data_IF_233413162410
#
_entry.id   IF_233413162410
#
_cell.length_a   1.000
_cell.length_b   1.000
_cell.length_c   1.000
_cell.angle_alpha   90.00
_cell.angle_beta   90.00
_cell.angle_gamma   90.00
#
_symmetry.space_group_name_H-M   'P 1'
#
loop_
_entity.id
_entity.type
_entity.pdbx_description
1 polymer ?
#
# COMPACT_ATOMS: atom_id res chain seq x y z
N UNK A 1 -24.70 4.45 21.67
CA UNK A 1 -24.11 3.66 22.87
C UNK A 1 -24.29 3.89 24.17
N UNK A 2 -24.53 2.93 25.44
CA UNK A 2 -25.26 2.93 25.98
C UNK A 2 -24.37 1.83 27.09
N UNK A 3 -23.70 2.43 28.43
CA UNK A 3 -23.44 1.10 29.35
C UNK A 3 -24.54 0.16 29.95
N UNK A 4 -23.89 -0.88 29.79
CA UNK A 4 -24.72 -2.38 30.06
C UNK A 4 -25.02 -2.13 31.44
N UNK A 5 -23.95 -1.34 32.52
CA UNK A 5 -23.79 -1.66 33.76
C UNK A 5 -24.42 -0.88 34.49
N UNK A 6 -23.96 0.62 33.77
CA UNK A 6 -24.38 2.07 34.68
C UNK A 6 -25.51 2.59 34.07
N UNK A 7 -25.96 1.97 33.04
CA UNK A 7 -26.99 2.40 32.03
C UNK A 7 -27.04 4.10 31.62
N UNK A 8 -25.69 4.71 31.86
CA UNK A 8 -25.29 5.52 31.46
C UNK A 8 -25.26 5.73 30.10
N UNK A 9 -26.31 7.05 29.03
CA UNK A 9 -25.70 7.17 27.49
C UNK A 9 -24.09 7.69 27.09
N UNK A 10 -23.80 7.18 27.08
CA UNK A 10 -22.42 7.07 26.16
C UNK A 10 -22.27 8.70 25.15
N UNK A 11 -23.00 7.89 23.78
CA UNK A 11 -23.09 8.83 22.45
C UNK A 11 -24.35 8.43 21.67
N UNK A 12 -24.99 8.98 21.16
CA UNK A 12 -25.59 8.74 19.67
C UNK A 12 -24.85 8.60 18.22
N UNK A 13 -24.84 7.30 17.79
CA UNK A 13 -23.81 6.63 17.28
C UNK A 13 -24.82 6.19 15.66
N UNK A 14 -24.09 6.33 14.69
CA UNK A 14 -24.45 5.01 13.40
C UNK A 14 -23.89 4.01 13.57
N UNK A 15 -24.51 2.83 13.65
CA UNK A 15 -24.15 1.52 13.49
C UNK A 15 -24.25 1.01 11.90
N UNK A 16 -23.06 0.11 11.61
CA UNK A 16 -23.08 -0.74 10.65
C UNK A 16 -22.57 -1.79 10.58
N UNK A 17 -23.33 -2.86 10.12
CA UNK A 17 -23.02 -4.17 10.69
C UNK A 17 -22.73 -5.29 8.89
N UNK A 18 -21.58 -5.89 9.10
CA UNK A 18 -21.29 -6.08 7.94
C UNK A 18 -20.73 -7.69 8.16
N UNK A 19 -22.02 -8.60 8.05
CA UNK A 19 -21.45 -10.23 8.57
C UNK A 19 -20.64 -10.50 7.51
N UNK A 20 -20.00 -11.85 7.66
CA UNK A 20 -19.54 -12.24 6.99
C UNK A 20 -20.20 -13.43 5.81
N UNK A 21 -19.15 -13.29 4.70
CA UNK A 21 -17.90 -12.96 4.60
C UNK A 21 -17.81 -11.41 3.63
N UNK A 22 -18.98 -11.01 3.95
CA UNK A 22 -19.16 -9.89 2.71
C UNK A 22 -18.67 -8.71 3.48
N UNK A 23 -17.80 -8.69 3.91
CA UNK A 23 -17.12 -7.73 5.25
C UNK A 23 -15.45 -7.30 4.63
N UNK A 24 -14.93 -6.24 5.18
CA UNK A 24 -13.10 -6.06 4.66
C UNK A 24 -12.25 -6.88 5.52
N UNK A 25 -12.65 -7.66 6.62
CA UNK A 25 -11.60 -8.80 7.40
C UNK A 25 -12.03 -10.20 6.41
N UNK A 26 -13.45 -9.99 5.93
CA UNK A 26 -14.26 -11.81 6.36
C UNK A 26 -14.97 -12.17 6.72
N UNK A 27 -14.55 -11.28 7.88
CA UNK A 27 -15.24 -12.00 9.23
C UNK A 27 -16.49 -11.02 9.57
N UNK A 28 -17.19 -10.96 10.98
CA UNK A 28 -18.53 -10.66 11.28
C UNK A 28 -17.85 -9.00 11.71
N UNK A 29 -17.94 -7.87 11.47
CA UNK A 29 -17.65 -6.90 11.52
C UNK A 29 -19.02 -6.01 12.03
N UNK A 30 -18.76 -5.26 13.18
CA UNK A 30 -19.38 -3.66 13.57
C UNK A 30 -18.85 -2.61 13.79
N UNK A 31 -19.41 -1.70 12.45
CA UNK A 31 -18.29 0.06 12.69
C UNK A 31 -19.01 0.63 13.51
N UNK A 32 -19.03 1.21 14.70
CA UNK A 32 -19.11 2.06 15.92
C UNK A 32 -19.07 3.72 15.23
N UNK A 33 -19.57 4.48 14.55
CA UNK A 33 -19.46 6.19 14.15
C UNK A 33 -19.98 7.01 15.34
N UNK A 34 -19.61 7.34 16.05
CA UNK A 34 -19.33 7.95 16.67
C UNK A 34 -19.41 9.62 16.51
N UNK A 35 -19.57 9.94 17.63
CA UNK A 35 -19.41 11.53 16.92
C UNK A 35 -18.10 12.02 17.44
N UNK A 36 -17.20 12.82 17.00
CA UNK A 36 -15.95 12.98 16.51
C UNK A 36 -14.94 13.46 17.50
N UNK A 37 -15.36 13.60 18.84
CA UNK A 37 -15.33 14.00 19.66
C UNK A 37 -13.83 13.19 20.94
N UNK A 38 -12.56 13.35 21.43
CA UNK A 38 -12.19 12.28 21.55
C UNK A 38 -12.64 11.67 22.90
N UNK A 39 -13.15 12.34 23.79
CA UNK A 39 -14.00 11.63 25.00
C UNK A 39 -15.05 10.97 24.90
N UNK A 40 -16.26 11.10 23.38
CA UNK A 40 -17.04 10.00 23.14
C UNK A 40 -16.07 8.95 22.74
N UNK A 41 -15.16 8.55 21.76
CA UNK A 41 -14.15 7.94 21.10
C UNK A 41 -13.94 7.19 22.05
N UNK A 42 -13.35 7.27 23.15
CA UNK A 42 -12.55 6.99 23.99
C UNK A 42 -13.20 6.09 24.97
N UNK A 43 -14.52 6.66 25.41
CA UNK A 43 -15.35 5.82 26.24
C UNK A 43 -16.21 4.65 24.89
N UNK A 44 -16.29 4.72 24.54
CA UNK A 44 -16.33 4.04 23.04
C UNK A 44 -15.91 2.58 22.74
N UNK A 45 -14.19 3.35 23.01
CA UNK A 45 -13.57 1.90 23.07
C UNK A 45 -13.46 1.57 24.30
N UNK A 46 -13.22 2.08 25.21
CA UNK A 46 -13.04 1.70 26.64
C UNK A 46 -14.55 0.16 27.01
N UNK A 47 -15.28 0.71 26.48
CA UNK A 47 -16.35 0.01 26.53
C UNK A 47 -16.50 -1.98 25.54
N UNK A 48 -15.87 -1.42 24.68
CA UNK A 48 -15.74 -2.50 23.42
C UNK A 48 -14.45 -3.62 24.26
N UNK A 49 -13.77 -3.20 24.84
CA UNK A 49 -12.63 -3.49 25.53
C UNK A 49 -13.18 -4.23 26.48
N UNK A 50 -13.90 -3.63 27.88
CA UNK A 50 -14.41 -4.05 28.69
C UNK A 50 -15.47 -5.39 28.62
N UNK A 51 -16.11 -5.29 27.18
CA UNK A 51 -16.96 -6.44 26.88
C UNK A 51 -16.32 -7.58 26.22
N UNK A 52 -15.17 -8.00 25.64
CA UNK A 52 -14.27 -8.96 25.78
C UNK A 52 -13.84 -8.35 24.15
N UNK A 53 -13.69 -7.63 23.57
CA UNK A 53 -12.69 -6.76 22.18
C UNK A 53 -11.29 -6.89 22.98
N UNK A 54 -10.20 -6.99 22.08
CA UNK A 54 -8.76 -6.89 22.16
C UNK A 54 -8.68 -5.77 21.27
N UNK A 55 -7.47 -4.72 21.88
CA UNK A 55 -7.11 -3.67 20.83
C UNK A 55 -6.33 -4.41 19.48
N UNK A 56 -6.57 -3.85 18.59
CA UNK A 56 -5.92 -4.64 17.45
C UNK A 56 -4.35 -4.00 16.81
N UNK A 57 -3.78 -4.91 16.82
CA UNK A 57 -2.05 -4.30 16.57
C UNK A 57 -1.92 -3.54 15.07
N UNK A 58 -1.08 -3.54 15.00
CA UNK A 58 -0.78 -2.26 13.91
C UNK A 58 -1.09 -3.27 11.96
N UNK A 59 -1.76 -2.65 11.32
CA UNK A 59 -2.20 -3.29 10.31
C UNK A 59 -3.22 -4.24 10.55
N UNK A 60 -3.31 -5.05 11.28
CA UNK A 60 -4.06 -6.21 12.06
C UNK A 60 -5.45 -6.21 11.19
N UNK A 61 -6.08 -5.37 10.74
CA UNK A 61 -7.88 -5.64 9.89
C UNK A 61 -7.32 -6.25 8.25
N UNK A 62 -5.97 -5.14 7.83
CA UNK A 62 -5.63 -5.67 6.22
C UNK A 62 -4.85 -6.88 6.25
N UNK A 63 -3.93 -7.27 7.29
CA UNK A 63 -3.65 -8.90 7.61
C UNK A 63 -5.10 -9.94 7.63
N UNK A 64 -5.65 -9.19 8.25
CA UNK A 64 -7.22 -10.01 8.36
C UNK A 64 -7.36 -10.69 6.77
N UNK A 65 -7.66 -9.86 6.47
CA UNK A 65 -8.30 -9.74 5.28
C UNK A 65 -7.61 -10.56 4.19
N UNK A 66 -5.70 -10.45 3.89
CA UNK A 66 -5.22 -11.08 3.45
C UNK A 66 -5.34 -13.00 4.22
N UNK A 67 -5.34 -12.90 5.10
CA UNK A 67 -5.33 -13.86 5.75
C UNK A 67 -6.41 -15.19 5.23
N UNK A 68 -7.74 -14.17 5.37
CA UNK A 68 -8.92 -14.90 5.14
C UNK A 68 -9.07 -14.72 3.39
N UNK A 69 -7.60 -14.60 2.73
CA UNK A 69 -7.85 -14.62 1.23
C UNK A 69 -9.23 -13.64 0.31
N UNK A 70 -9.34 -12.22 0.79
CA UNK A 70 -10.05 -11.45 0.42
C UNK A 70 -9.36 -10.60 -0.55
N UNK A 71 -7.64 -10.73 -0.35
CA UNK A 71 -6.72 -9.75 -0.90
C UNK A 71 -5.84 -10.48 -0.49
N UNK A 72 -4.85 -10.37 -2.57
CA UNK A 72 -3.48 -10.98 -1.64
C UNK A 72 -2.41 -9.84 -0.76
N UNK A 73 -0.96 -10.22 -0.86
CA UNK A 73 -0.10 -9.62 -0.32
C UNK A 73 0.24 -8.33 -0.96
N UNK A 74 0.26 -8.18 -2.39
CA UNK A 74 0.60 -6.49 -3.05
C UNK A 74 -0.46 -5.76 -3.37
N UNK A 75 -1.33 -6.65 -3.10
CA UNK A 75 -2.92 -5.85 -2.67
C UNK A 75 -2.76 -4.96 -1.15
N UNK A 76 -2.63 -6.20 -0.56
CA UNK A 76 -2.70 -5.73 1.34
C UNK A 76 -1.45 -4.43 1.30
N UNK A 77 0.08 -4.33 0.75
CA UNK A 77 0.68 -3.50 0.54
C UNK A 77 0.10 -1.97 0.43
N UNK A 78 -0.89 -2.25 -0.97
CA UNK A 78 -1.42 -1.32 -1.95
C UNK A 78 -2.36 -0.21 -0.53
N UNK A 79 -2.64 -1.22 0.20
CA UNK A 79 -3.87 -0.27 1.18
C UNK A 79 -3.00 0.91 1.65
N UNK A 80 -2.23 0.72 2.31
CA UNK A 80 -1.12 1.51 3.07
C UNK A 80 -0.54 2.51 1.97
N UNK A 81 -0.12 2.61 1.05
CA UNK A 81 -0.03 3.29 -0.22
C UNK A 81 -1.02 4.17 -0.80
N UNK A 82 -2.02 3.76 -0.79
CA UNK A 82 -3.47 4.59 -0.70
C UNK A 82 -3.35 5.62 -0.15
N UNK A 83 -3.41 5.37 1.65
CA UNK A 83 -3.29 5.99 2.77
C UNK A 83 -2.20 7.40 2.85
N UNK A 84 -0.87 6.89 2.06
CA UNK A 84 -0.16 7.36 2.12
C UNK A 84 0.54 8.02 1.52
N UNK A 85 -0.31 8.21 -0.25
CA UNK A 85 -0.35 9.09 -1.28
C UNK A 85 0.05 10.03 -1.26
N UNK A 86 1.08 10.63 -1.53
CA UNK A 86 1.71 12.52 -1.60
C UNK A 86 1.39 13.00 -2.70
N UNK A 87 1.05 12.15 -4.26
CA UNK A 87 0.67 13.11 -5.24
C UNK A 87 -0.85 12.16 -6.50
N UNK A 88 -0.87 12.63 -6.80
CA UNK A 88 -2.21 12.03 -7.51
C UNK A 88 -1.78 10.81 -8.26
N UNK A 89 -0.21 10.90 -8.87
CA UNK A 89 -0.04 10.15 -9.23
C UNK A 89 0.26 8.92 -8.83
N UNK A 90 1.21 9.27 -7.44
CA UNK A 90 1.40 8.25 -6.84
C UNK A 90 -0.04 7.37 -6.10
N UNK A 91 -1.07 7.89 -5.43
CA UNK A 91 -2.51 7.19 -5.27
C UNK A 91 -2.81 6.46 -6.70
N UNK A 92 -2.60 6.85 -8.09
CA UNK A 92 -3.41 6.24 -8.92
C UNK A 92 -2.54 5.45 -9.25
N UNK A 93 -1.42 4.62 -9.19
CA UNK A 93 -0.27 3.71 -8.68
C UNK A 93 -0.57 2.56 -7.93
N UNK A 94 -1.04 3.21 -6.50
CA UNK A 94 -1.65 2.40 -5.69
C UNK A 94 -2.82 1.66 -5.47
N UNK A 95 -3.72 2.45 -6.09
CA UNK A 95 -5.13 2.04 -6.87
C UNK A 95 -5.56 1.24 -7.56
N UNK A 96 -4.06 0.97 -8.82
CA UNK A 96 -3.99 -0.02 -9.36
C UNK A 96 -3.66 -1.34 -9.14
N UNK A 97 -2.68 -1.22 -7.72
CA UNK A 97 -2.44 -2.24 -7.54
C UNK A 97 -2.85 -2.72 -6.65
N UNK A 98 -3.53 -2.04 -5.54
CA UNK A 98 -4.98 -2.28 -4.78
C UNK A 98 -6.04 -3.64 -5.65
N UNK A 99 -6.31 -2.78 -7.17
CA UNK A 99 -7.08 -3.82 -7.97
C UNK A 99 -6.40 -4.72 -8.65
N UNK A 100 -5.39 -5.09 -8.26
CA UNK A 100 -4.68 -6.73 -8.44
C UNK A 100 -3.65 -6.28 -10.13
N UNK A 101 -3.69 -5.31 -10.23
CA UNK A 101 -3.07 -5.12 -11.71
C UNK A 101 -1.32 -5.38 -11.47
N UNK A 102 -0.47 -5.80 -10.25
CA UNK A 102 0.20 -6.37 -10.30
C UNK A 102 0.36 -7.95 -9.99
N UNK A 103 -0.73 -8.51 -9.07
CA UNK A 103 -1.09 -9.63 -8.89
C UNK A 103 -1.53 -10.61 -9.96
N UNK A 104 -2.25 -10.05 -10.94
CA UNK A 104 -2.52 -10.55 -12.29
C UNK A 104 -1.77 -10.44 -13.30
N UNK A 105 -0.21 -9.69 -13.29
CA UNK A 105 0.65 -10.23 -13.87
C UNK A 105 1.91 -11.38 -13.31
N UNK A 106 1.83 -11.16 -12.17
CA UNK A 106 2.69 -12.56 -11.02
C UNK A 106 1.54 -13.73 -11.90
N UNK A 107 0.62 -13.91 -11.36
CA UNK A 107 -0.50 -14.93 -11.43
C UNK A 107 -0.25 -16.11 -13.34
N UNK A 108 -0.10 -14.80 -14.06
CA UNK A 108 0.00 -15.15 -15.60
C UNK A 108 1.43 -15.50 -15.50
N UNK A 109 2.23 -15.44 -15.04
CA UNK A 109 4.07 -15.73 -15.13
C UNK A 109 4.02 -17.07 -14.03
N UNK A 110 3.58 -17.09 -13.22
CA UNK A 110 2.78 -18.18 -12.10
C UNK A 110 2.15 -19.45 -13.23
N UNK A 111 1.50 -19.40 -13.95
CA UNK A 111 0.61 -20.11 -14.66
C UNK A 111 1.22 -20.53 -15.68
N UNK A 112 2.29 -19.78 -16.12
CA UNK A 112 3.12 -20.26 -17.58
C UNK A 112 3.92 -21.41 -16.73
N UNK A 113 4.54 -21.07 -15.76
CA UNK A 113 6.02 -21.21 -15.42
C UNK A 113 5.22 -22.92 -14.87
N UNK A 114 4.32 -23.13 -14.17
CA UNK A 114 3.06 -24.66 -13.69
C UNK A 114 3.05 -25.01 -15.07
N UNK A 115 2.18 -24.43 -16.15
CA UNK A 115 2.08 -25.14 -17.48
C UNK A 115 3.46 -25.85 -18.19
N UNK A 116 4.79 -24.73 -17.75
CA UNK A 116 5.75 -25.38 -18.46
C UNK A 116 6.43 -26.75 -18.27
N UNK A 117 6.51 -26.35 -16.35
CA UNK A 117 6.90 -27.63 -15.28
C UNK A 117 5.95 -28.94 -15.82
N UNK A 118 4.74 -28.85 -15.72
CA UNK A 118 3.65 -30.24 -16.32
C UNK A 118 4.42 -30.85 -17.36
N UNK A 119 4.82 -30.20 -18.46
CA UNK A 119 5.05 -30.56 -19.49
C UNK A 119 6.47 -31.39 -19.40
N UNK A 120 7.37 -30.74 -18.92
CA UNK A 120 8.81 -31.56 -18.71
C UNK A 120 8.87 -32.72 -17.83
N UNK A 121 7.61 -32.33 -16.33
CA UNK A 121 7.34 -33.78 -15.67
C UNK A 121 6.64 -34.35 -16.45
N UNK A 122 5.91 -34.74 -17.44
CA UNK A 122 5.07 -35.94 -18.20
C UNK A 122 6.83 -35.98 -19.14
N UNK A 123 7.36 -35.43 -19.86
CA UNK A 123 8.15 -35.45 -20.53
C UNK A 123 9.50 -37.07 -19.80
N UNK A 124 9.55 -36.49 -18.41
CA UNK A 124 10.42 -37.63 -17.54
C UNK A 124 9.57 -38.86 -17.21
N UNK A 125 8.33 -38.22 -17.34
CA UNK A 125 7.47 -39.66 -16.20
C UNK A 125 6.97 -40.78 -18.13
N UNK A 126 6.60 -40.11 -19.14
CA UNK A 126 6.33 -41.06 -19.77
C UNK A 126 7.06 -41.24 -21.29
N UNK A 127 8.32 -40.15 -21.25
CA UNK A 127 9.18 -40.52 -22.33
C UNK A 127 9.82 -41.56 -23.19
N UNK A 128 9.47 -42.69 -23.07
CA UNK A 128 9.62 -43.72 -23.78
C UNK A 128 7.94 -44.37 -24.78
N UNK A 129 7.28 -43.49 -24.31
CA UNK A 129 5.57 -43.26 -25.24
C UNK A 129 5.63 -42.93 -26.29
N UNK A 130 5.12 -43.07 -27.07
CA UNK A 130 4.93 -42.07 -28.93
C UNK A 130 4.24 -40.62 -28.24
N UNK A 131 4.28 -40.03 -27.01
CA UNK A 131 3.70 -39.23 -27.19
C UNK A 131 4.34 -37.61 -27.70
N UNK A 132 3.63 -36.75 -28.62
CA UNK A 132 4.31 -36.02 -29.21
C UNK A 132 4.87 -34.92 -28.42
N UNK A 133 6.50 -34.20 -27.92
CA UNK A 133 6.82 -33.63 -27.34
C UNK A 133 7.03 -32.41 -27.79
N UNK A 134 7.43 -31.27 -27.30
CA UNK A 134 7.64 -30.03 -27.78
C UNK A 134 9.52 -30.61 -28.43
N UNK A 135 9.63 -29.79 -29.28
CA UNK A 135 11.46 -29.59 -29.05
C UNK A 135 12.22 -28.53 -28.03
N UNK A 136 12.81 -29.09 -27.81
CA UNK A 136 13.85 -28.52 -26.85
C UNK A 136 14.36 -26.82 -27.67
N UNK A 137 13.94 -26.54 -28.78
CA UNK A 137 14.21 -25.36 -28.82
C UNK A 137 12.75 -24.10 -28.63
N UNK A 138 12.00 -25.31 -28.85
CA UNK A 138 10.34 -24.16 -28.51
C UNK A 138 10.34 -24.39 -26.83
N UNK A 139 10.55 -25.35 -26.18
CA UNK A 139 11.06 -24.90 -24.42
C UNK A 139 11.65 -23.99 -24.37
N UNK A 140 13.06 -23.75 -24.47
CA UNK A 140 14.15 -23.09 -24.73
C UNK A 140 13.65 -21.26 -24.87
N UNK A 141 12.40 -21.14 -26.21
CA UNK A 141 11.90 -20.12 -26.64
C UNK A 141 10.82 -19.69 -25.46
N UNK A 142 10.16 -20.46 -24.88
CA UNK A 142 9.46 -20.40 -23.58
C UNK A 142 9.38 -19.89 -22.47
N UNK A 143 11.05 -20.26 -22.05
CA UNK A 143 11.55 -20.06 -21.27
C UNK A 143 11.95 -18.59 -21.02
N UNK A 144 12.70 -18.17 -22.58
CA UNK A 144 13.20 -17.08 -22.89
C UNK A 144 11.99 -15.53 -22.44
N UNK A 145 10.64 -16.25 -23.35
CA UNK A 145 9.53 -15.42 -23.42
C UNK A 145 9.24 -15.10 -21.56
N UNK A 146 9.30 -15.96 -20.74
CA UNK A 146 8.76 -16.13 -19.66
C UNK A 146 9.63 -15.10 -18.85
N UNK A 147 11.16 -15.21 -18.78
CA UNK A 147 12.20 -14.19 -18.00
C UNK A 147 12.38 -12.68 -19.10
N UNK A 148 12.01 -12.47 -20.45
CA UNK A 148 11.78 -11.18 -21.02
C UNK A 148 10.87 -10.48 -20.06
N UNK A 149 9.78 -10.97 -19.65
CA UNK A 149 8.15 -10.80 -19.01
C UNK A 149 8.71 -10.27 -17.74
N UNK A 150 9.44 -10.89 -16.97
CA UNK A 150 10.69 -10.65 -15.53
C UNK A 150 10.45 -9.68 -15.66
N UNK A 151 12.11 -9.30 -16.30
CA UNK A 151 12.38 -8.18 -16.63
C UNK A 151 11.93 -6.78 -17.24
N UNK A 152 10.94 -7.11 -17.85
CA UNK A 152 9.83 -6.04 -18.30
C UNK A 152 9.28 -5.23 -16.67
N UNK A 153 9.17 -6.38 -16.18
CA UNK A 153 8.43 -6.32 -14.49
C UNK A 153 9.68 -5.16 -13.51
N UNK A 154 11.07 -6.11 -13.61
CA UNK A 154 12.19 -5.31 -12.74
C UNK A 154 12.20 -4.04 -13.09
N UNK A 155 12.21 -3.73 -14.66
CA UNK A 155 12.07 -2.28 -15.03
C UNK A 155 11.84 -1.80 -14.53
N UNK A 156 10.54 -1.53 -14.55
CA UNK A 156 9.58 -0.74 -13.84
C UNK A 156 9.73 -0.56 -12.27
N UNK A 157 10.08 -1.35 -11.62
CA UNK A 157 10.18 -1.49 -10.15
C UNK A 157 11.32 -0.15 -9.37
N UNK A 158 12.28 0.25 -10.44
CA UNK A 158 12.89 1.81 -9.86
C UNK A 158 12.05 2.84 -10.17
N UNK A 159 11.24 3.27 -11.04
CA UNK A 159 10.22 4.18 -11.02
C UNK A 159 8.43 3.95 -10.16
N UNK A 160 8.45 3.13 -9.67
CA UNK A 160 7.46 2.55 -9.00
C UNK A 160 8.20 3.18 -7.37
N UNK A 161 9.09 2.90 -7.18
CA UNK A 161 9.55 3.14 -5.97
C UNK A 161 10.04 4.90 -5.79
N UNK A 162 10.16 5.64 -6.88
CA UNK A 162 10.31 6.73 -6.74
C UNK A 162 8.96 7.82 -6.22
N UNK A 163 7.47 6.73 -7.38
CA UNK A 163 6.63 7.29 -6.74
C UNK A 163 5.98 7.11 -5.78
N UNK A 164 6.44 5.92 -5.21
CA UNK A 164 6.17 5.40 -3.55
C UNK A 164 6.79 6.46 -2.54
N UNK A 165 8.35 6.58 -2.79
CA UNK A 165 8.88 7.18 -1.75
C UNK A 165 9.28 8.75 -1.42
N UNK A 166 9.10 9.11 -2.87
CA UNK A 166 9.93 10.30 -3.30
C UNK A 166 11.20 10.13 -3.38
N UNK A 167 11.72 11.36 -4.35
CA UNK A 167 13.66 11.88 -4.25
C UNK A 167 13.42 12.80 -2.72
N UNK A 168 14.68 12.76 -2.74
CA UNK A 168 15.26 14.24 -1.30
C UNK A 168 16.03 14.87 -2.22
N UNK A 169 15.92 16.13 -2.32
CA UNK A 169 17.08 17.00 -2.67
C UNK A 169 17.60 18.13 -1.91
N UNK A 170 18.61 18.27 -1.82
CA UNK A 170 19.16 19.32 -0.68
C UNK A 170 19.82 20.72 -1.65
N UNK A 171 19.49 21.53 -1.65
CA UNK A 171 19.55 22.95 -1.80
C UNK A 171 20.76 23.80 -1.28
N UNK A 172 21.82 23.57 -2.06
CA UNK A 172 23.31 23.88 -1.48
C UNK A 172 23.60 25.53 -2.03
N UNK A 173 24.05 26.17 -1.20
CA UNK A 173 24.74 27.65 -1.87
C UNK A 173 25.27 28.24 -0.47
N UNK A 174 25.91 29.42 -1.06
CA UNK A 174 26.23 30.59 -0.29
C UNK A 174 25.84 30.72 0.46
N UNK A 175 26.00 31.75 1.84
CA UNK A 175 24.89 32.57 2.85
C UNK A 175 24.35 33.41 1.93
N UNK A 176 22.96 34.29 1.89
CA UNK A 176 22.35 35.02 0.74
C UNK A 176 22.40 34.93 -0.02
N UNK A 177 22.49 33.68 -1.03
CA UNK A 177 22.12 33.42 -2.32
C UNK A 177 20.84 33.24 -3.08
N UNK A 178 19.52 33.16 -1.98
CA UNK A 178 18.17 33.75 -2.53
C UNK A 178 18.01 31.74 -2.35
N UNK A 179 18.79 30.95 -1.13
CA UNK A 179 18.20 29.76 -1.07
C UNK A 179 16.82 29.54 -0.70
N UNK A 180 16.54 30.14 0.76
CA UNK A 180 15.02 30.34 1.17
C UNK A 180 14.00 31.32 0.46
N UNK A 181 14.26 31.97 -0.67
CA UNK A 181 13.81 32.45 -1.78
C UNK A 181 13.04 31.71 -2.68
N UNK A 182 13.99 30.89 -3.12
CA UNK A 182 14.07 30.20 -4.00
C UNK A 182 12.81 28.49 -3.51
N UNK A 183 13.41 28.05 -2.28
CA UNK A 183 12.43 26.89 -1.33
C UNK A 183 10.76 27.79 -1.24
N UNK A 184 10.57 28.74 -0.91
CA UNK A 184 9.40 29.51 -0.52
C UNK A 184 8.97 29.74 -1.82
N UNK A 185 9.07 30.18 -2.96
CA UNK A 185 8.35 30.06 -4.16
C UNK A 185 7.99 28.71 -5.10
N UNK A 186 8.94 27.89 -5.08
CA UNK A 186 8.50 26.57 -5.01
C UNK A 186 7.43 26.09 -3.91
N UNK A 187 7.57 25.97 -3.33
CA UNK A 187 6.49 25.73 -2.12
C UNK A 187 5.32 26.72 -2.08
N UNK A 188 5.03 28.05 -2.72
CA UNK A 188 4.27 28.52 -2.84
C UNK A 188 3.39 27.84 -4.67
N UNK A 189 3.96 27.14 -5.36
CA UNK A 189 3.62 26.73 -6.85
C UNK A 189 2.71 25.74 -6.57
N UNK A 190 3.49 24.35 -5.87
CA UNK A 190 3.66 22.97 -6.31
C UNK A 190 3.35 22.03 -5.03
N UNK A 191 2.79 22.91 -3.81
CA UNK A 191 2.63 22.02 -2.34
C UNK A 191 1.44 20.71 -2.57
N UNK A 192 1.86 19.98 -2.73
CA UNK A 192 1.11 18.73 -2.21
C UNK A 192 0.35 18.79 -0.95
N UNK A 193 -0.49 18.42 -0.96
CA UNK A 193 -1.53 18.32 0.11
C UNK A 193 -1.41 17.59 1.25
N UNK A 194 -0.26 18.07 2.19
CA UNK A 194 0.09 16.62 3.16
C UNK A 194 -1.13 17.27 4.34
N UNK A 195 -1.50 16.19 4.40
CA UNK A 195 -2.37 15.85 5.77
C UNK A 195 -1.32 15.95 7.09
N UNK A 196 -1.83 17.52 7.66
CA UNK A 196 -1.35 18.09 9.17
C UNK A 196 -1.64 16.98 10.16
N UNK A 197 -1.41 15.31 9.82
CA UNK A 197 -1.22 14.58 10.90
C UNK A 197 -0.19 14.97 12.22
N UNK A 198 -0.63 15.85 13.64
CA UNK A 198 0.26 16.15 14.54
C UNK A 198 0.35 14.59 15.01
N UNK A 199 2.29 14.23 14.96
CA UNK A 199 2.63 13.31 15.71
C UNK A 199 4.01 12.85 15.08
N UNK A 200 4.31 13.34 13.74
CA UNK A 200 5.79 13.07 12.91
C UNK A 200 6.80 13.72 13.45
N UNK A 201 7.13 14.34 14.94
CA UNK A 201 8.51 14.94 15.30
C UNK A 201 9.42 14.19 15.75
N UNK A 202 9.90 14.37 14.44
CA UNK A 202 11.93 14.10 14.40
C UNK A 202 12.17 14.54 13.34
N UNK A 203 13.11 15.43 13.56
CA UNK A 203 14.19 15.60 12.44
C UNK A 203 14.13 16.37 10.79
N UNK A 204 14.47 17.81 10.99
CA UNK A 204 14.66 18.43 10.16
C UNK A 204 12.88 19.08 9.40
N UNK A 205 12.99 20.35 8.92
CA UNK A 205 11.82 20.75 8.61
C UNK A 205 11.95 20.35 7.11
N UNK A 206 11.73 19.52 6.83
CA UNK A 206 11.62 18.56 5.13
C UNK A 206 10.07 18.93 4.72
N UNK A 207 10.11 19.98 3.60
CA UNK A 207 9.36 20.35 3.01
C UNK A 207 8.94 19.66 1.53
N UNK A 208 8.01 19.10 0.67
CA UNK A 208 7.35 17.97 0.02
C UNK A 208 7.00 19.07 -0.96
N UNK A 209 7.11 19.21 -1.77
CA UNK A 209 6.43 19.37 -3.33
C UNK A 209 6.28 17.94 -4.24
N UNK A 210 5.04 18.37 -5.08
CA UNK A 210 4.95 17.32 -6.51
C UNK A 210 6.03 18.12 -7.54
N UNK A 211 6.54 17.36 -8.36
CA UNK A 211 6.68 17.92 -9.70
C UNK A 211 6.71 16.62 -10.73
N UNK A 212 5.66 17.11 -11.32
CA UNK A 212 5.00 16.25 -12.14
C UNK A 212 4.58 14.91 -11.80
N UNK A 213 4.21 14.83 -11.02
CA UNK A 213 3.14 14.00 -10.28
C UNK A 213 4.58 12.45 -9.35
N UNK A 214 5.86 13.36 -9.19
CA UNK A 214 6.99 12.94 -8.29
C UNK A 214 7.13 13.56 -6.99
N UNK A 215 6.79 13.17 -5.85
CA UNK A 215 7.02 13.67 -3.97
C UNK A 215 8.41 13.83 -4.32
N UNK A 216 8.63 15.04 -4.16
CA UNK A 216 10.58 15.53 -3.53
C UNK A 216 10.40 16.14 -2.84
N UNK A 217 11.25 15.35 -1.96
CA UNK A 217 11.71 16.35 -0.52
C UNK A 217 12.29 17.31 -0.46
N UNK A 218 12.48 18.30 0.41
CA UNK A 218 13.41 19.06 0.12
C UNK A 218 14.11 19.71 1.51
N UNK A 219 15.27 19.40 1.32
CA UNK A 219 15.84 19.52 2.87
C UNK A 219 16.46 20.55 2.92
N UNK A 220 16.20 21.70 3.66
CA UNK A 220 16.85 23.08 3.65
C UNK A 220 18.29 22.41 5.14
N UNK A 221 19.05 23.35 4.29
CA UNK A 221 20.41 23.02 5.05
C UNK A 221 20.87 24.26 5.86
N UNK A 222 19.88 25.26 5.61
CA UNK A 222 19.91 26.38 6.81
C UNK A 222 19.78 26.06 8.05
N UNK A 223 19.02 25.38 8.24
CA UNK A 223 18.82 24.86 9.67
C UNK A 223 20.06 23.60 10.51
N UNK A 224 20.83 23.06 9.62
CA UNK A 224 21.97 22.52 9.87
C UNK A 224 22.89 23.14 10.71
N UNK A 225 22.98 23.88 11.59
CA UNK A 225 24.05 24.24 12.26
C UNK A 225 24.16 23.73 13.48
#
# INVERSE_FOLDING_TARGET
IIDPESKELIDEVLLTLMPAPKSYTREDIAEINCHSGPVPLRKTLRLTLKLGARLAEAGEFTKRAFLNGRIDLAQAESVLEVVQAKTEKSLEIALNQLKGGLSEKINRLKKRMVDFLSCLEAEIEFGEEDIEHLSRKDEESRLKDILVQIALLLKTARTGRVYKEGLKAVIVGRPNVGKSSLLNTLLQRERAIVSHIPGTTRDTIEEMIDIKGFPLWIIDTAGLR
#
